data_IF_410161425926
#
_entry.id   IF_410161425926
#
_cell.length_a   1.000
_cell.length_b   1.000
_cell.length_c   1.000
_cell.angle_alpha   90.00
_cell.angle_beta   90.00
_cell.angle_gamma   90.00
#
_symmetry.space_group_name_H-M   'P 1'
#
loop_
_entity.id
_entity.type
_entity.pdbx_description
1 polymer ?
#
# COMPACT_ATOMS: atom_id res chain seq x y z
N UNK A 1 6.21 24.06 -16.78
CA UNK A 1 6.53 23.21 -15.82
C UNK A 1 5.85 22.47 -15.09
N UNK A 2 6.29 21.12 -15.44
CA UNK A 2 4.14 20.50 -15.07
C UNK A 2 4.59 19.31 -13.63
N UNK A 3 5.95 19.14 -13.37
CA UNK A 3 6.24 18.27 -12.65
C UNK A 3 6.74 17.96 -11.18
N UNK A 4 6.71 17.61 -10.04
CA UNK A 4 6.81 17.33 -9.14
C UNK A 4 8.27 17.17 -8.81
N UNK A 5 9.31 17.83 -7.89
CA UNK A 5 10.57 17.75 -7.68
C UNK A 5 10.96 17.22 -6.48
N UNK A 6 11.78 15.56 -6.84
CA UNK A 6 11.96 14.69 -6.11
C UNK A 6 13.14 15.15 -5.42
N UNK A 7 13.41 15.14 -3.81
CA UNK A 7 14.44 15.73 -3.13
C UNK A 7 14.78 14.51 -2.42
N UNK A 8 16.32 14.64 -2.23
CA UNK A 8 16.98 13.56 -1.55
C UNK A 8 16.21 13.80 -0.23
N UNK A 9 16.20 12.34 0.72
CA UNK A 9 15.71 12.50 2.18
C UNK A 9 17.30 12.97 2.61
N UNK A 10 17.08 13.78 3.28
CA UNK A 10 17.85 14.32 5.02
C UNK A 10 17.80 14.03 6.21
N UNK A 11 16.77 14.33 6.20
CA UNK A 11 16.43 13.75 7.88
C UNK A 11 15.46 12.49 7.78
N UNK A 12 15.53 11.38 9.08
CA UNK A 12 14.08 10.70 9.24
C UNK A 12 12.82 11.83 9.03
N UNK A 13 11.96 11.05 8.18
CA UNK A 13 10.34 10.69 8.69
C UNK A 13 10.01 9.84 9.25
N UNK A 14 9.34 10.35 10.57
CA UNK A 14 8.52 9.78 11.01
C UNK A 14 6.53 10.48 11.44
N UNK A 15 5.96 9.17 11.18
CA UNK A 15 4.72 8.85 10.52
C UNK A 15 3.80 8.56 11.14
N UNK A 16 2.32 8.54 11.64
CA UNK A 16 1.47 8.03 11.87
C UNK A 16 0.69 7.52 10.99
N UNK A 17 0.74 5.92 10.59
CA UNK A 17 -0.22 5.60 9.07
C UNK A 17 -1.66 4.73 10.11
N UNK A 18 -2.51 5.33 10.22
CA UNK A 18 -3.99 4.61 10.36
C UNK A 18 -4.63 4.10 9.19
N UNK A 19 -4.86 2.66 9.50
CA UNK A 19 -5.64 1.93 8.56
C UNK A 19 -6.95 1.88 9.08
N UNK A 20 -8.27 2.64 8.32
CA UNK A 20 -9.61 1.99 8.84
C UNK A 20 -10.49 0.60 7.59
N UNK A 21 -10.65 -0.01 7.83
CA UNK A 21 -11.51 -0.62 7.39
C UNK A 21 -12.94 -1.19 7.97
N UNK A 22 -14.21 -0.85 7.34
CA UNK A 22 -15.56 -1.08 7.30
C UNK A 22 -15.96 -1.68 6.45
N UNK A 23 -16.86 -2.69 6.99
CA UNK A 23 -17.66 -3.68 6.17
C UNK A 23 -19.18 -3.58 6.68
N UNK A 24 -19.89 -2.72 5.96
CA UNK A 24 -21.49 -2.80 6.74
C UNK A 24 -22.05 -3.84 5.72
N UNK A 25 -23.31 -4.20 6.17
CA UNK A 25 -24.23 -5.34 5.13
C UNK A 25 -25.54 -5.36 6.20
N UNK A 26 -26.78 -5.38 5.45
CA UNK A 26 -27.88 -4.97 6.12
C UNK A 26 -28.00 -5.84 7.52
N UNK A 27 -27.23 -7.00 7.74
CA UNK A 27 -27.42 -7.57 9.22
C UNK A 27 -26.12 -7.28 10.04
N UNK A 28 -25.10 -6.71 9.74
CA UNK A 28 -23.77 -6.63 10.30
C UNK A 28 -22.88 -5.17 10.22
N UNK A 29 -22.52 -4.94 10.76
CA UNK A 29 -21.56 -3.81 10.81
C UNK A 29 -20.06 -4.12 11.19
N UNK A 30 -19.00 -4.28 10.63
CA UNK A 30 -17.58 -4.74 11.29
C UNK A 30 -16.63 -3.52 10.66
N UNK A 31 -16.36 -3.08 11.93
CA UNK A 31 -15.13 -1.88 12.05
C UNK A 31 -13.72 -2.53 12.03
N UNK A 32 -12.20 -2.30 11.74
CA UNK A 32 -11.31 -2.70 12.17
C UNK A 32 -10.31 -1.67 12.40
N UNK A 33 -9.60 -0.99 13.54
CA UNK A 33 -8.74 0.07 13.52
C UNK A 33 -6.62 -0.80 13.63
N UNK A 34 -6.40 -0.26 12.40
CA UNK A 34 -4.68 -0.43 12.68
C UNK A 34 -3.86 0.62 12.89
N UNK A 35 -2.66 0.80 13.57
CA UNK A 35 -2.04 1.97 13.99
C UNK A 35 -0.86 1.45 13.62
N UNK A 36 0.23 2.22 13.08
CA UNK A 36 1.28 1.74 12.82
C UNK A 36 2.09 3.07 13.15
N UNK A 37 3.36 3.29 13.55
CA UNK A 37 4.22 4.48 13.42
C UNK A 37 5.22 3.66 12.35
N UNK A 38 5.83 4.33 11.12
CA UNK A 38 6.29 4.07 10.17
C UNK A 38 7.57 5.74 10.14
N UNK A 39 8.79 5.25 10.13
CA UNK A 39 9.82 5.85 10.00
C UNK A 39 10.63 5.54 8.71
N UNK A 40 11.23 6.70 8.11
CA UNK A 40 11.69 6.58 6.78
C UNK A 40 13.02 6.91 7.15
N UNK A 41 14.23 6.07 7.09
CA UNK A 41 15.46 6.59 7.56
C UNK A 41 16.07 7.30 6.08
N UNK A 42 17.39 8.32 6.23
CA UNK A 42 17.97 8.16 4.45
C UNK A 42 19.26 6.69 5.15
N UNK A 43 19.31 6.18 3.30
CA UNK A 43 20.51 5.40 3.80
C UNK A 43 21.84 6.29 2.81
N UNK A 44 22.87 5.58 2.58
CA UNK A 44 23.82 6.47 2.55
C UNK A 44 24.04 6.35 0.71
N UNK A 45 23.89 7.40 -0.11
CA UNK A 45 23.17 7.79 -1.34
C UNK A 45 25.01 7.37 -1.97
N UNK A 46 25.17 6.25 -2.90
CA UNK A 46 26.26 6.05 -4.03
C UNK A 46 26.35 6.55 -4.89
N UNK A 47 27.48 7.58 -4.48
CA UNK A 47 28.07 8.66 -5.60
C UNK A 47 27.63 8.47 -7.06
N UNK A 48 28.54 7.14 -7.29
CA UNK A 48 28.67 6.78 -9.02
C UNK A 48 27.20 6.31 -9.24
N UNK A 49 26.20 5.81 -8.78
CA UNK A 49 24.71 5.45 -9.11
C UNK A 49 23.85 6.20 -9.49
N UNK A 50 23.53 7.23 -8.33
CA UNK A 50 22.75 8.33 -8.15
C UNK A 50 21.70 7.86 -7.94
N UNK A 51 21.00 6.60 -7.41
CA UNK A 51 20.20 6.22 -7.09
C UNK A 51 20.49 6.11 -5.39
N UNK A 52 19.15 6.23 -4.95
CA UNK A 52 19.07 7.02 -3.01
C UNK A 52 18.45 5.64 -2.91
N UNK A 53 19.30 5.23 -1.70
CA UNK A 53 18.68 4.53 -1.03
C UNK A 53 18.01 5.26 0.36
N UNK A 54 16.43 4.26 1.33
CA UNK A 54 15.64 4.36 2.04
C UNK A 54 15.58 3.25 2.87
N UNK A 55 15.52 2.90 4.11
CA UNK A 55 15.00 2.37 4.93
C UNK A 55 13.90 2.40 5.36
N UNK A 56 12.80 1.78 5.53
CA UNK A 56 11.68 1.64 6.02
C UNK A 56 11.18 0.82 7.05
N UNK A 57 10.96 1.53 8.69
CA UNK A 57 10.72 0.88 9.41
C UNK A 57 9.26 0.84 9.85
N UNK A 58 8.45 0.03 9.74
CA UNK A 58 6.58 0.02 10.28
C UNK A 58 6.81 -0.89 11.85
N UNK A 59 6.47 0.07 13.09
CA UNK A 59 6.00 -0.60 14.26
C UNK A 59 4.47 -0.89 14.85
N UNK A 60 3.75 -1.72 14.68
CA UNK A 60 2.61 -1.43 14.99
C UNK A 60 2.25 -1.18 16.57
N UNK A 61 1.20 0.09 16.86
CA UNK A 61 1.55 0.37 18.32
C UNK A 61 0.06 -0.15 18.93
N UNK A 62 -1.10 -0.09 18.33
CA UNK A 62 -2.42 -0.62 18.89
C UNK A 62 -3.29 -1.24 17.58
N UNK A 63 -3.87 -2.14 18.26
CA UNK A 63 -5.08 -2.31 17.42
C UNK A 63 -6.11 -2.74 18.41
N UNK A 64 -7.36 -2.00 17.99
CA UNK A 64 -8.61 -2.89 18.37
C UNK A 64 -9.12 -4.20 17.74
N UNK A 65 -8.63 -4.84 17.01
CA UNK A 65 -8.65 -5.95 16.34
C UNK A 65 -7.84 -6.94 16.65
N UNK A 66 -8.71 -7.37 17.64
CA UNK A 66 -7.47 -8.53 18.18
C UNK A 66 -7.57 -10.26 16.89
N UNK A 67 -6.73 -10.66 16.04
CA UNK A 67 -7.24 -12.01 15.32
C UNK A 67 -8.28 -12.66 16.00
N UNK A 68 -9.60 -12.65 15.05
CA UNK A 68 -10.33 -13.32 15.55
C UNK A 68 -11.31 -15.07 14.85
N UNK A 69 -9.72 -15.52 14.52
CA UNK A 69 -9.59 -16.38 13.59
C UNK A 69 -7.81 -16.96 13.50
N UNK A 70 -7.73 -18.34 13.10
CA UNK A 70 -5.98 -18.75 12.83
C UNK A 70 -5.60 -17.71 11.71
N UNK A 71 -6.60 -17.42 10.73
CA UNK A 71 -6.14 -17.14 9.56
C UNK A 71 -5.78 -15.46 9.38
N UNK A 72 -6.27 -15.04 10.53
CA UNK A 72 -6.13 -13.16 10.69
C UNK A 72 -4.69 -13.38 11.59
N UNK A 73 -4.72 -14.52 12.49
CA UNK A 73 -3.26 -14.59 13.28
C UNK A 73 -2.05 -14.89 12.48
N UNK A 74 -2.51 -15.54 11.74
CA UNK A 74 -1.60 -16.27 10.42
C UNK A 74 -1.00 -14.68 9.54
N UNK A 75 -1.99 -14.35 8.87
CA UNK A 75 -1.57 -12.78 8.33
C UNK A 75 -0.66 -11.90 9.26
N UNK A 76 -1.58 -11.63 9.98
CA UNK A 76 -0.62 -10.88 10.89
C UNK A 76 0.75 -11.51 11.36
N UNK A 77 1.10 -12.32 11.48
CA UNK A 77 2.67 -12.70 11.76
C UNK A 77 3.58 -12.79 10.58
N UNK A 78 3.14 -13.29 9.39
CA UNK A 78 3.27 -12.93 7.99
C UNK A 78 4.12 -11.70 7.53
N UNK A 79 2.79 -10.88 8.21
CA UNK A 79 3.12 -9.06 7.91
C UNK A 79 4.15 -8.70 8.76
N UNK A 80 5.02 -9.25 9.21
CA UNK A 80 6.13 -9.09 10.33
C UNK A 80 7.46 -8.63 9.36
N UNK A 81 7.19 -9.51 8.23
CA UNK A 81 8.31 -9.35 7.08
C UNK A 81 8.71 -8.30 6.74
N UNK A 82 7.51 -7.09 6.50
CA UNK A 82 7.56 -6.06 6.22
C UNK A 82 7.68 -4.77 6.73
N UNK A 83 7.93 -4.87 8.20
CA UNK A 83 8.25 -4.34 9.54
C UNK A 83 10.11 -3.88 9.00
N UNK A 84 10.70 -3.83 8.42
CA UNK A 84 12.08 -3.51 7.99
C UNK A 84 12.17 -4.10 6.46
N UNK A 85 12.47 -2.76 5.86
CA UNK A 85 12.66 -3.04 4.72
C UNK A 85 13.49 -1.94 4.17
N UNK A 86 14.54 -2.21 3.17
CA UNK A 86 15.79 -1.55 2.35
C UNK A 86 15.04 -1.50 1.27
N UNK A 87 15.03 -0.01 0.44
CA UNK A 87 14.25 0.49 -0.92
C UNK A 87 15.06 1.12 -1.52
N UNK A 88 15.79 0.60 -2.26
CA UNK A 88 16.47 1.09 -3.88
C UNK A 88 15.23 2.17 -4.85
N UNK A 89 15.71 3.70 -4.83
CA UNK A 89 14.95 4.37 -5.36
C UNK A 89 15.37 4.70 -6.70
N UNK A 90 14.78 5.23 -7.69
CA UNK A 90 14.86 6.02 -8.74
C UNK A 90 15.03 7.86 -8.20
N UNK A 91 15.81 8.27 -9.90
CA UNK A 91 15.47 9.70 -9.82
C UNK A 91 14.25 10.59 -9.39
N UNK A 92 13.43 9.64 -9.26
CA UNK A 92 12.06 10.26 -8.77
C UNK A 92 11.46 10.07 -7.41
N UNK A 93 12.08 9.08 -6.67
CA UNK A 93 11.59 8.93 -5.60
C UNK A 93 10.78 7.25 -5.59
N UNK A 94 10.61 6.67 -6.72
CA UNK A 94 9.97 5.50 -7.18
C UNK A 94 10.68 4.02 -6.82
N UNK A 95 10.45 3.11 -5.88
CA UNK A 95 10.68 2.23 -5.53
C UNK A 95 11.23 1.21 -6.62
N UNK A 96 12.27 0.85 -7.33
CA UNK A 96 12.81 -0.49 -7.93
C UNK A 96 13.07 -1.45 -7.84
N UNK A 97 13.67 -1.05 -6.55
CA UNK A 97 14.48 -2.75 -6.02
C UNK A 97 13.89 -2.74 -4.53
N UNK A 98 13.70 -4.17 -4.10
CA UNK A 98 13.91 -4.20 -2.22
C UNK A 98 15.55 -4.44 -2.26
N UNK A 99 16.20 -4.08 -1.50
CA UNK A 99 18.00 -4.62 -0.91
C UNK A 99 17.35 -5.29 -0.15
N UNK A 100 18.80 -6.05 0.28
CA UNK A 100 19.07 -7.64 1.19
C UNK A 100 18.13 -8.33 0.96
N UNK A 101 17.61 -8.86 -0.66
CA UNK A 101 16.65 -9.73 -0.79
C UNK A 101 16.64 -11.05 0.17
N UNK A 102 18.19 -11.22 -0.06
CA UNK A 102 18.87 -12.51 0.73
C UNK A 102 18.17 -12.64 2.19
N UNK A 103 18.39 -11.37 2.81
CA UNK A 103 18.19 -11.27 4.06
C UNK A 103 16.61 -11.84 4.57
N UNK A 104 16.14 -10.60 3.85
CA UNK A 104 14.57 -11.09 4.36
C UNK A 104 14.12 -12.10 3.64
N UNK A 105 14.66 -13.06 2.29
CA UNK A 105 14.53 -14.73 2.35
C UNK A 105 14.48 -15.43 3.96
N UNK A 106 15.77 -15.21 4.23
CA UNK A 106 16.25 -16.25 5.54
C UNK A 106 15.64 -15.91 6.76
N UNK A 107 14.50 -14.47 7.06
CA UNK A 107 14.11 -13.80 7.89
C UNK A 107 12.62 -14.52 7.62
N UNK A 108 11.86 -15.11 6.53
CA UNK A 108 10.87 -15.54 5.60
C UNK A 108 11.38 -16.82 6.27
N UNK A 109 12.13 -17.99 6.03
CA UNK A 109 12.34 -18.89 6.30
C UNK A 109 12.46 -19.47 7.47
N UNK A 110 13.05 -18.54 8.41
CA UNK A 110 12.70 -19.29 10.01
C UNK A 110 11.34 -18.50 10.74
N UNK A 111 10.65 -17.76 10.01
CA UNK A 111 9.10 -17.24 10.10
C UNK A 111 8.32 -18.46 9.81
N UNK A 112 8.64 -18.93 8.80
CA UNK A 112 7.71 -19.78 7.56
C UNK A 112 7.89 -21.14 8.53
N UNK A 113 9.10 -21.93 9.36
CA UNK A 113 9.19 -22.79 10.11
C UNK A 113 8.09 -22.69 11.41
N UNK A 114 8.02 -21.90 11.80
CA UNK A 114 7.44 -21.34 13.53
C UNK A 114 6.10 -21.23 12.60
N UNK A 115 5.38 -20.83 11.40
CA UNK A 115 4.12 -20.97 11.17
C UNK A 115 3.59 -22.54 11.23
N UNK A 116 4.41 -22.88 10.12
CA UNK A 116 4.32 -23.89 9.49
C UNK A 116 4.28 -24.96 10.89
N UNK A 117 4.84 -25.29 12.21
CA UNK A 117 4.43 -25.46 13.65
C UNK A 117 3.40 -25.78 14.54
N UNK A 118 2.62 -23.93 14.28
CA UNK A 118 2.03 -23.30 15.03
C UNK A 118 0.37 -23.61 14.43
N UNK A 119 0.10 -24.04 13.50
CA UNK A 119 -0.84 -23.67 12.47
C UNK A 119 -1.38 -25.33 11.43
N UNK A 120 -2.34 -25.43 11.57
CA UNK A 120 -2.83 -26.60 10.99
C UNK A 120 -4.02 -26.49 9.63
N UNK A 121 -3.87 -27.99 9.24
CA UNK A 121 -4.73 -28.02 8.19
C UNK A 121 -4.64 -27.47 6.66
N UNK A 122 -4.75 -28.06 5.49
CA UNK A 122 -4.60 -28.24 4.20
C UNK A 122 -4.19 -26.39 3.47
N UNK A 123 -4.98 -25.88 4.37
CA UNK A 123 -4.64 -24.01 3.41
C UNK A 123 -3.46 -23.62 4.04
N UNK A 124 -2.68 -23.81 5.03
CA UNK A 124 -1.77 -23.23 6.09
C UNK A 124 -0.72 -24.14 4.41
N UNK A 125 -0.32 -25.24 4.22
CA UNK A 125 0.93 -25.35 3.31
C UNK A 125 0.37 -24.65 1.69
N UNK A 126 -0.40 -24.84 1.46
CA UNK A 126 -1.12 -23.97 0.47
C UNK A 126 -0.87 -22.24 0.67
N UNK A 127 -1.01 -21.80 1.66
CA UNK A 127 -0.53 -20.13 1.94
C UNK A 127 0.75 -19.77 2.08
N UNK A 128 1.95 -21.08 2.51
CA UNK A 128 3.38 -21.16 2.84
C UNK A 128 4.00 -21.03 1.23
N UNK A 129 3.37 -21.66 0.41
CA UNK A 129 3.93 -21.85 -0.80
C UNK A 129 3.33 -21.18 -1.74
N UNK A 130 2.66 -20.37 -1.41
CA UNK A 130 2.17 -18.95 -2.14
C UNK A 130 3.38 -17.66 -1.64
N UNK A 131 3.55 -17.62 -0.67
CA UNK A 131 4.18 -16.91 0.32
C UNK A 131 5.57 -17.21 -0.39
N UNK A 132 6.42 -18.36 -0.47
CA UNK A 132 7.20 -18.75 -0.97
C UNK A 132 7.73 -18.33 -2.23
N UNK A 133 6.79 -18.38 -2.89
CA UNK A 133 6.95 -18.01 -4.59
C UNK A 133 6.83 -16.12 -5.00
N UNK A 134 6.44 -15.67 -3.61
CA UNK A 134 6.23 -14.29 -3.66
C UNK A 134 7.65 -13.60 -3.19
N UNK A 135 8.35 -14.24 -2.33
CA UNK A 135 9.38 -13.56 -1.39
C UNK A 135 10.76 -14.03 -1.92
N UNK A 136 10.79 -15.29 -2.97
CA UNK A 136 11.77 -15.44 -3.48
C UNK A 136 12.60 -14.87 -4.21
N UNK A 137 14.12 -14.38 -3.91
CA UNK A 137 14.79 -13.66 -4.32
C UNK A 137 14.83 -13.05 -6.14
N UNK A 138 14.95 -12.19 -6.30
CA UNK A 138 14.77 -11.65 -7.88
C UNK A 138 14.12 -10.55 -8.22
N UNK A 139 13.70 -10.65 -9.62
CA UNK A 139 13.20 -9.22 -9.99
C UNK A 139 11.69 -9.25 -9.50
N UNK A 140 10.88 -10.13 -9.58
CA UNK A 140 9.41 -10.47 -9.07
C UNK A 140 8.99 -9.73 -7.56
N UNK A 141 9.97 -9.60 -6.79
CA UNK A 141 10.21 -9.83 -5.37
C UNK A 141 9.31 -8.40 -5.24
N UNK A 142 10.25 -7.37 -5.70
CA UNK A 142 9.56 -5.75 -5.34
C UNK A 142 8.63 -5.35 -5.80
N UNK A 143 7.98 -5.89 -7.27
CA UNK A 143 6.29 -5.93 -7.49
C UNK A 143 5.06 -6.86 -6.40
N UNK A 144 5.92 -7.75 -6.26
CA UNK A 144 5.06 -7.94 -5.13
C UNK A 144 5.13 -7.34 -3.69
N UNK A 145 6.24 -6.83 -3.03
CA UNK A 145 6.42 -6.67 -1.74
C UNK A 145 5.37 -4.85 -2.02
N UNK A 146 5.27 -3.96 -3.29
CA UNK A 146 4.67 -2.91 -3.65
C UNK A 146 3.07 -3.48 -3.40
N UNK A 147 2.11 -4.43 -3.44
CA UNK A 147 1.28 -4.69 -3.12
C UNK A 147 0.91 -4.38 -1.58
N UNK A 148 1.79 -4.31 -1.16
CA UNK A 148 1.72 -3.78 0.72
C UNK A 148 0.70 -2.59 0.38
N UNK A 149 -0.32 -2.85 1.17
CA UNK A 149 -1.23 -0.97 1.16
C UNK A 149 -0.77 -0.07 1.78
N UNK A 150 0.45 0.11 2.51
CA UNK A 150 1.05 1.51 2.84
C UNK A 150 1.99 1.66 1.58
N UNK A 151 3.13 0.70 1.44
CA UNK A 151 3.85 1.25 0.27
C UNK A 151 3.14 1.40 -1.02
N UNK A 152 2.09 0.79 -1.20
CA UNK A 152 1.29 0.99 -2.65
C UNK A 152 0.95 2.45 -2.84
N UNK A 153 0.56 2.88 -1.48
CA UNK A 153 -0.11 4.39 -1.36
C UNK A 153 1.20 5.28 -0.82
N UNK A 154 2.43 5.06 -0.44
CA UNK A 154 2.95 6.44 0.10
C UNK A 154 3.81 6.06 -1.16
N UNK A 155 4.06 5.23 -1.68
CA UNK A 155 4.91 5.49 -3.74
C UNK A 155 3.90 5.07 -4.58
N UNK A 156 3.30 5.77 -4.56
CA UNK A 156 2.40 6.18 -5.76
C UNK A 156 2.96 6.33 -6.86
N UNK A 157 3.92 7.41 -7.06
CA UNK A 157 4.54 7.84 -8.18
C UNK A 157 4.24 9.43 -8.32
N UNK A 158 3.71 10.36 -7.05
CA UNK A 158 3.58 11.30 -7.18
C UNK A 158 4.56 12.19 -7.88
N UNK A 159 5.82 11.83 -8.02
CA UNK A 159 6.87 12.47 -8.59
C UNK A 159 6.74 12.12 -9.79
N UNK A 160 6.43 10.94 -10.34
CA UNK A 160 6.65 10.82 -11.66
C UNK A 160 5.23 11.17 -12.71
N UNK A 161 4.01 11.71 -12.19
CA UNK A 161 2.84 12.78 -12.61
C UNK A 161 3.44 13.75 -13.11
N UNK A 162 2.86 13.99 -14.62
CA UNK A 162 3.40 14.91 -15.62
C UNK A 162 1.63 15.93 -15.73
N UNK A 163 1.71 16.66 -14.87
CA UNK A 163 0.55 17.34 -14.91
C UNK A 163 0.65 19.00 -16.19
N UNK A 164 -0.22 18.52 -16.74
CA UNK A 164 -0.32 19.47 -17.86
C UNK A 164 -1.87 20.55 -17.24
N UNK A 165 -1.69 21.90 -17.02
CA UNK A 165 -2.40 22.83 -16.52
C UNK A 165 -3.07 22.05 -14.87
N UNK A 166 -2.24 21.86 -14.28
CA UNK A 166 -2.62 21.78 -12.72
C UNK A 166 -3.14 20.16 -12.92
N UNK A 167 -3.32 19.38 -14.05
CA UNK A 167 -4.05 18.28 -13.72
C UNK A 167 -3.56 16.86 -14.74
N UNK A 168 -3.92 15.92 -14.13
CA UNK A 168 -3.04 14.39 -14.39
C UNK A 168 -4.31 13.48 -14.68
N UNK A 169 -3.99 12.44 -15.43
CA UNK A 169 -4.91 11.57 -15.62
C UNK A 169 -4.20 9.98 -15.74
N UNK A 170 -4.54 9.18 -15.00
CA UNK A 170 -3.84 7.91 -15.34
C UNK A 170 -4.79 6.70 -14.70
N UNK A 171 -4.11 4.95 -14.77
CA UNK A 171 -4.40 3.97 -14.16
C UNK A 171 -3.92 3.91 -13.31
N UNK A 172 -4.14 2.39 -12.52
CA UNK A 172 -3.77 2.78 -11.22
C UNK A 172 -4.25 1.01 -10.53
N UNK A 173 -3.34 0.29 -10.06
CA UNK A 173 -3.50 -1.10 -9.48
C UNK A 173 -3.53 -0.86 -8.11
N UNK A 174 -5.35 -1.43 -7.44
CA UNK A 174 -5.22 -0.90 -5.72
C UNK A 174 -5.51 -2.36 -5.35
N UNK A 175 -4.61 -2.38 -4.40
CA UNK A 175 -4.71 -3.65 -3.60
C UNK A 175 -5.28 -3.46 -1.83
N UNK A 176 -6.03 -4.86 -1.39
CA UNK A 176 -6.27 -4.58 0.11
C UNK A 176 -7.99 -4.33 0.23
N UNK A 177 -8.53 -3.53 -1.02
CA UNK A 177 -9.99 -3.55 -0.74
C UNK A 177 -10.40 -4.75 -0.97
N UNK A 178 -10.23 -6.08 -1.80
CA UNK A 178 -10.44 -7.20 -2.11
C UNK A 178 -9.32 -8.05 -2.09
N UNK A 179 -10.03 -9.32 -2.50
CA UNK A 179 -9.35 -10.24 -2.35
C UNK A 179 -8.04 -10.35 -3.36
N UNK A 180 -8.68 -9.57 -4.58
CA UNK A 180 -7.84 -9.54 -6.12
C UNK A 180 -7.46 -8.06 -6.02
N UNK A 181 -6.63 -7.99 -7.07
CA UNK A 181 -6.07 -6.24 -7.32
C UNK A 181 -7.14 -5.81 -8.39
N UNK A 182 -7.09 -4.34 -7.93
CA UNK A 182 -8.49 -3.60 -9.07
C UNK A 182 -8.31 -2.49 -9.52
N UNK A 183 -8.50 -2.42 -10.66
CA UNK A 183 -7.73 -0.96 -11.58
C UNK A 183 -8.76 0.18 -11.61
N UNK A 184 -8.04 1.09 -11.14
CA UNK A 184 -8.87 2.32 -11.28
C UNK A 184 -8.37 3.30 -12.64
N UNK A 185 -9.65 4.06 -12.98
CA UNK A 185 -8.77 5.63 -13.97
C UNK A 185 -8.81 6.61 -12.70
N UNK A 186 -8.07 7.02 -12.15
CA UNK A 186 -7.58 8.40 -11.76
C UNK A 186 -7.49 9.78 -12.62
N UNK A 187 -7.80 10.71 -11.90
CA UNK A 187 -7.56 12.22 -11.92
C UNK A 187 -7.22 12.48 -10.93
N UNK A 188 -6.18 13.26 -11.00
CA UNK A 188 -5.72 14.18 -10.20
C UNK A 188 -5.69 15.74 -10.47
N UNK A 189 -5.71 16.61 -9.30
CA UNK A 189 -5.33 18.09 -9.32
C UNK A 189 -4.30 18.46 -8.54
N UNK A 190 -3.42 19.10 -9.09
CA UNK A 190 -2.41 20.10 -8.22
C UNK A 190 -2.46 21.51 -8.37
N UNK A 191 -2.38 21.69 -6.46
CA UNK A 191 -2.94 23.06 -5.90
C UNK A 191 -1.19 23.02 -5.42
N UNK A 192 -0.26 24.83 -6.33
CA UNK A 192 0.90 25.03 -5.15
C UNK A 192 0.78 26.03 -4.40
N UNK A 193 1.61 26.13 -2.97
CA UNK A 193 1.68 26.94 -2.27
C UNK A 193 2.91 27.25 -1.64
N UNK A 194 3.13 28.35 -0.53
CA UNK A 194 4.30 28.68 -0.68
C UNK A 194 4.85 27.52 0.65
N UNK A 195 4.13 26.79 1.52
CA UNK A 195 4.04 25.64 2.54
C UNK A 195 4.12 24.29 1.77
N UNK A 196 3.98 23.87 0.26
CA UNK A 196 3.92 22.70 -0.39
C UNK A 196 3.25 22.87 -1.26
N UNK A 197 3.06 21.48 -1.99
CA UNK A 197 2.12 21.15 -3.24
C UNK A 197 0.76 20.39 -2.45
N UNK A 198 -0.13 20.14 -2.75
CA UNK A 198 -1.33 19.74 -2.09
C UNK A 198 -1.58 18.94 -3.62
N UNK A 199 -1.65 17.80 -3.42
CA UNK A 199 -2.31 17.02 -4.87
C UNK A 199 -3.79 15.74 -4.12
N UNK A 200 -4.95 16.78 -5.01
CA UNK A 200 -5.96 16.25 -4.38
C UNK A 200 -6.19 14.71 -5.55
N UNK A 201 -6.80 13.60 -5.31
CA UNK A 201 -6.99 12.71 -6.61
C UNK A 201 -8.63 12.49 -6.06
N UNK A 202 -9.13 11.72 -7.46
CA UNK A 202 -10.08 10.57 -6.96
C UNK A 202 -10.19 9.91 -8.38
N UNK A 203 -10.89 8.59 -8.44
CA UNK A 203 -10.87 7.71 -9.32
C UNK A 203 -12.19 6.74 -9.19
N UNK A 204 -12.18 5.89 -10.39
CA UNK A 204 -13.42 5.19 -10.50
C UNK A 204 -12.70 4.17 -11.26
N UNK A 205 -13.41 2.59 -9.94
CA UNK A 205 -13.25 1.45 -11.20
C UNK A 205 -13.21 1.56 -12.78
N UNK A 206 -12.11 0.88 -13.24
CA UNK A 206 -12.24 0.43 -14.55
C UNK A 206 -12.63 -1.02 -14.54
N UNK A 207 -14.07 -0.91 -15.24
CA UNK A 207 -14.71 -1.68 -15.81
C UNK A 207 -14.66 -2.01 -16.85
N UNK A 208 -14.08 -1.63 -17.94
CA UNK A 208 -13.47 -1.30 -19.08
C UNK A 208 -12.41 -3.05 -19.40
N UNK A 209 -11.55 -2.72 -18.70
CA UNK A 209 -11.17 -3.80 -18.41
C UNK A 209 -11.66 -5.50 -17.76
N UNK A 210 -10.94 -6.50 -18.65
CA UNK A 210 -11.77 -7.99 -17.72
C UNK A 210 -10.85 -8.18 -16.22
N UNK A 211 -11.57 -7.96 -15.22
CA UNK A 211 -10.75 -8.60 -14.19
C UNK A 211 -11.41 -9.57 -13.43
N UNK A 212 -11.42 -10.81 -13.78
CA UNK A 212 -11.72 -12.09 -13.41
C UNK A 212 -11.97 -12.27 -11.74
N UNK A 213 -10.73 -12.07 -11.24
CA UNK A 213 -10.34 -12.07 -9.51
C UNK A 213 -11.55 -11.58 -9.00
N UNK A 214 -11.64 -10.18 -9.79
CA UNK A 214 -12.62 -9.07 -8.70
C UNK A 214 -14.00 -9.59 -8.86
N UNK A 215 -14.19 -9.69 -10.39
CA UNK A 215 -15.65 -10.81 -10.39
C UNK A 215 -16.08 -11.87 -9.78
N UNK A 216 -15.05 -12.85 -9.39
CA UNK A 216 -15.13 -13.75 -8.87
C UNK A 216 -15.49 -13.78 -7.47
N UNK A 217 -14.66 -12.78 -6.68
CA UNK A 217 -14.50 -12.32 -5.09
C UNK A 217 -15.88 -11.84 -4.82
N UNK A 218 -16.51 -11.05 -6.33
CA UNK A 218 -17.81 -10.09 -5.92
C UNK A 218 -18.96 -10.90 -6.13
N UNK A 219 -18.79 -12.24 -6.91
CA UNK A 219 -19.90 -12.95 -6.75
C UNK A 219 -20.06 -13.81 -5.79
N UNK A 220 -18.85 -14.33 -5.23
CA UNK A 220 -18.89 -14.66 -3.68
C UNK A 220 -19.61 -14.02 -2.33
N UNK A 221 -19.27 -12.85 -2.30
CA UNK A 221 -20.28 -12.00 -1.30
C UNK A 221 -21.48 -11.51 -1.88
N UNK A 222 -21.86 -11.38 -2.73
CA UNK A 222 -23.30 -10.99 -3.34
C UNK A 222 -23.30 -11.33 -4.96
N UNK A 223 -24.79 -11.17 -4.83
CA UNK A 223 -25.24 -11.03 -6.70
C UNK A 223 -24.70 -9.63 -7.43
N UNK A 224 -24.06 -9.74 -8.15
CA UNK A 224 -22.93 -8.71 -8.53
C UNK A 224 -23.56 -7.64 -9.60
N UNK A 225 -24.41 -7.25 -10.07
CA UNK A 225 -24.53 -6.73 -11.40
C UNK A 225 -24.54 -5.29 -11.25
N UNK A 226 -24.44 -4.69 -10.16
CA UNK A 226 -23.88 -3.09 -9.80
C UNK A 226 -23.13 -2.54 -8.98
N UNK A 227 -22.03 -3.38 -8.44
CA UNK A 227 -21.20 -3.33 -7.80
C UNK A 227 -20.62 -1.83 -8.68
N UNK A 228 -20.01 -0.70 -7.62
CA UNK A 228 -19.41 0.46 -7.89
C UNK A 228 -18.41 0.50 -7.32
N UNK A 229 -16.95 0.77 -7.62
CA UNK A 229 -15.95 1.32 -6.47
C UNK A 229 -15.41 2.70 -6.61
N UNK A 230 -15.15 3.47 -6.06
CA UNK A 230 -14.35 4.65 -6.16
C UNK A 230 -13.55 4.77 -4.64
N UNK A 231 -13.13 6.17 -5.06
CA UNK A 231 -11.46 6.34 -4.50
C UNK A 231 -11.17 7.95 -4.62
N UNK A 232 -11.16 8.86 -3.31
CA UNK A 232 -10.55 9.73 -3.32
C UNK A 232 -9.69 10.03 -2.26
N UNK A 233 -8.79 11.40 -2.42
CA UNK A 233 -7.88 11.58 -1.28
C UNK A 233 -7.06 12.64 -1.80
N UNK A 234 -6.39 12.78 -0.94
CA UNK A 234 -4.75 13.94 -1.12
C UNK A 234 -3.51 13.10 -1.05
N UNK A 235 -2.69 13.79 -1.29
CA UNK A 235 -1.24 13.99 -1.12
C UNK A 235 -0.74 15.44 -0.61
N UNK A 236 -0.03 15.79 0.46
CA UNK A 236 0.64 16.96 1.03
C UNK A 236 2.08 16.30 0.53
N UNK A 237 2.74 17.06 -0.02
CA UNK A 237 4.39 17.48 -0.34
C UNK A 237 4.81 18.46 0.68
N UNK A 238 5.64 18.09 1.10
CA UNK A 238 6.67 19.55 2.00
C UNK A 238 7.51 20.27 1.26
N UNK A 239 7.41 21.39 0.76
CA UNK A 239 8.52 22.24 0.23
C UNK A 239 9.60 21.38 0.83
N UNK A 240 10.19 21.83 1.89
CA UNK A 240 11.35 21.96 2.36
C UNK A 240 11.96 20.77 2.36
N UNK A 241 11.56 19.60 2.78
CA UNK A 241 11.90 18.39 2.28
C UNK A 241 11.87 17.96 1.02
N UNK A 242 10.54 17.82 0.36
CA UNK A 242 10.28 17.27 -0.91
C UNK A 242 9.55 15.94 -0.63
N UNK A 243 9.26 15.48 0.39
CA UNK A 243 8.76 14.20 0.72
C UNK A 243 7.28 14.28 0.71
N UNK A 244 6.27 13.53 0.96
CA UNK A 244 5.19 13.25 1.41
C UNK A 244 4.94 13.16 2.92
N UNK A 245 4.01 14.54 3.80
CA UNK A 245 4.06 14.48 5.22
C UNK A 245 2.84 14.09 5.09
N UNK A 246 1.36 14.35 4.46
CA UNK A 246 0.34 13.72 4.82
C UNK A 246 -0.11 13.26 3.65
N UNK A 247 -1.26 12.11 3.94
CA UNK A 247 -1.42 11.79 3.23
C UNK A 247 -3.01 11.09 3.24
N UNK A 248 -4.07 11.14 2.80
CA UNK A 248 -5.09 10.42 2.70
C UNK A 248 -6.23 9.82 1.32
N UNK A 249 -6.03 8.81 1.53
CA UNK A 249 -6.69 7.74 0.79
C UNK A 249 -8.12 7.28 1.28
N UNK A 250 -9.44 7.13 0.69
CA UNK A 250 -10.65 6.64 0.90
C UNK A 250 -11.01 5.79 -0.14
N UNK A 251 -11.14 4.73 -0.29
CA UNK A 251 -11.80 3.50 -0.99
C UNK A 251 -12.94 3.03 -0.85
N UNK A 252 -14.05 3.45 -1.62
CA UNK A 252 -15.98 2.82 -1.53
C UNK A 252 -15.96 1.54 -2.33
N UNK A 253 -16.16 0.76 -1.90
CA UNK A 253 -16.72 -0.26 -2.49
C UNK A 253 -18.66 -0.37 -2.12
N UNK A 254 -19.26 -0.06 -2.66
CA UNK A 254 -21.09 -0.64 -2.91
C UNK A 254 -21.76 -0.95 -3.93
N UNK A 255 -22.16 -1.89 -3.03
CA UNK A 255 -23.70 -3.03 -3.92
C UNK A 255 -24.75 -3.16 -2.96
N UNK A 256 -25.86 -2.67 -3.56
CA UNK A 256 -27.16 -2.82 -3.31
C UNK A 256 -26.91 -2.02 -1.79
N UNK A 257 -27.26 -3.15 -0.22
CA UNK A 257 -27.34 -2.53 1.19
C UNK A 257 -25.99 -3.33 1.57
N UNK A 258 -24.99 -3.39 0.86
CA UNK A 258 -23.28 -3.87 1.08
C UNK A 258 -22.28 -2.32 0.77
N UNK A 259 -21.51 -2.15 1.55
CA UNK A 259 -20.74 -0.87 1.41
C UNK A 259 -19.27 -1.71 2.12
N UNK A 260 -18.62 -1.70 1.49
CA UNK A 260 -16.79 -1.53 2.33
C UNK A 260 -16.07 -0.59 1.72
N UNK A 261 -15.36 -0.25 2.94
CA UNK A 261 -14.30 0.96 3.06
C UNK A 261 -13.13 0.83 3.55
N UNK A 262 -12.04 1.30 2.94
CA UNK A 262 -10.87 1.30 3.06
C UNK A 262 -10.69 2.86 3.50
N UNK A 263 -10.08 3.30 4.81
CA UNK A 263 -9.72 4.52 4.52
C UNK A 263 -7.89 4.48 5.14
N UNK A 264 -7.02 5.27 4.26
CA UNK A 264 -5.86 4.87 4.85
C UNK A 264 -5.03 6.59 4.83
N UNK A 265 -4.71 6.94 6.54
CA UNK A 265 -4.37 8.04 6.50
C UNK A 265 -2.93 7.83 7.04
N UNK A 266 -1.75 8.83 6.29
CA UNK A 266 -0.26 9.17 7.44
C UNK A 266 -0.51 10.71 7.46
N UNK A 267 0.08 11.01 8.29
CA UNK A 267 0.58 12.08 8.66
C UNK A 267 1.90 11.74 9.52
N UNK A 268 2.64 12.94 9.02
CA UNK A 268 4.12 13.33 10.14
C UNK A 268 3.57 14.07 11.23
N UNK A 269 4.65 13.38 12.33
CA UNK A 269 4.82 13.81 13.60
C UNK A 269 5.54 15.23 13.91
#
# INVERSE_FOLDING_TARGET
>A
MGKIEYKPLQKPLNMLLKIEVSEKTAQKDKYSLMLFEVTILPAQVSFWSGHKHIEVFRRRVETNHLPNNDADAFARQVSTLLNHLTLKLDFNGRPINIEKQQELWQNWLLLRTNLSASYRGDWIEKALTKIDKKLLPGEGLTTYILQDIFLNEYFRGVYNAFFIENSFCGKRTIYGLCASPILFNEEWTLKTSSSGQLINFSGKWDKTEAQPGVNNWLKNQIDYVNAEMEMKGFYQIDNVTGWCNSLESNYLLSINDYKKELKIVLTTN
#
